data_IF_087918539285
#
_entry.id   IF_087918539285
#
_cell.length_a   1.000
_cell.length_b   1.000
_cell.length_c   1.000
_cell.angle_alpha   90.00
_cell.angle_beta   90.00
_cell.angle_gamma   90.00
#
_symmetry.space_group_name_H-M   'P 1'
#
loop_
_entity.id
_entity.type
_entity.pdbx_description
1 polymer ?
#
# COMPACT_ATOMS: atom_id res chain seq x y z
N UNK A 1 -3.99 40.34 -6.30
CA UNK A 1 -5.49 41.24 -6.52
C UNK A 1 -5.77 42.36 -6.03
N UNK A 2 -5.60 42.45 -4.41
CA UNK A 2 -5.81 43.18 -3.70
C UNK A 2 -4.76 44.99 -4.51
N UNK A 3 -3.81 44.66 -5.28
CA UNK A 3 -3.52 45.82 -5.92
C UNK A 3 -4.41 46.73 -6.64
N UNK A 4 -5.10 45.72 -7.75
CA UNK A 4 -5.87 46.22 -8.44
C UNK A 4 -6.95 46.55 -8.48
N UNK A 5 -7.99 46.06 -7.64
CA UNK A 5 -9.01 46.00 -6.82
C UNK A 5 -9.21 46.06 -5.46
N UNK A 6 -9.44 47.04 -4.93
CA UNK A 6 -9.73 46.93 -3.22
C UNK A 6 -10.86 46.49 -2.33
N UNK A 7 -11.82 46.32 -3.28
CA UNK A 7 -13.31 45.68 -3.15
C UNK A 7 -13.39 44.25 -3.81
N UNK A 8 -13.50 43.07 -3.14
CA UNK A 8 -13.59 41.68 -3.97
C UNK A 8 -13.89 40.97 -2.63
N UNK A 9 -14.58 39.60 -3.42
CA UNK A 9 -15.11 38.61 -2.21
C UNK A 9 -14.49 37.23 -2.84
N UNK A 10 -13.78 36.84 -1.88
CA UNK A 10 -13.67 34.96 -1.87
C UNK A 10 -14.56 34.63 -1.35
N UNK A 11 -15.07 33.03 -2.04
CA UNK A 11 -15.45 32.42 -1.87
C UNK A 11 -14.77 31.31 -1.99
N UNK A 12 -14.45 30.22 -1.24
CA UNK A 12 -13.96 28.73 -1.39
C UNK A 12 -14.70 27.89 -1.16
N UNK A 13 -14.99 26.58 -1.74
CA UNK A 13 -15.99 25.31 -1.83
C UNK A 13 -14.81 24.73 -2.08
N UNK A 14 -15.17 23.80 -0.54
CA UNK A 14 -14.51 22.46 -0.61
C UNK A 14 -14.77 21.64 0.57
N UNK A 15 -15.00 20.53 -0.17
CA UNK A 15 -15.18 18.93 0.79
C UNK A 15 -14.49 19.03 1.65
N UNK A 16 -13.14 18.91 1.68
CA UNK A 16 -11.62 18.83 2.62
C UNK A 16 -10.51 19.68 2.44
N UNK A 17 -10.52 20.75 3.54
CA UNK A 17 -9.38 21.63 3.32
C UNK A 17 -8.13 21.11 2.94
N UNK A 18 -8.06 20.23 3.86
CA UNK A 18 -6.48 19.34 4.26
C UNK A 18 -6.97 18.33 4.77
N UNK A 19 -5.90 17.34 5.04
CA UNK A 19 -5.77 16.59 5.78
C UNK A 19 -5.07 16.45 7.38
N UNK A 20 -4.78 17.56 7.44
CA UNK A 20 -4.11 18.03 9.08
C UNK A 20 -4.44 19.12 9.18
N UNK A 21 -4.52 19.61 10.62
CA UNK A 21 -4.59 21.20 10.84
C UNK A 21 -3.88 22.68 10.25
N UNK A 22 -2.69 21.94 10.45
CA UNK A 22 -1.49 22.75 9.95
C UNK A 22 -2.06 23.09 8.46
N UNK A 23 -2.28 22.04 7.57
CA UNK A 23 -2.58 22.65 6.03
C UNK A 23 -3.91 23.03 6.33
N UNK A 24 -4.82 23.13 6.92
CA UNK A 24 -5.89 23.74 6.32
C UNK A 24 -5.54 25.30 7.05
N UNK A 25 -4.89 25.17 8.44
CA UNK A 25 -4.77 26.83 8.63
C UNK A 25 -3.74 27.20 6.97
N UNK A 26 -2.95 27.09 6.47
CA UNK A 26 -2.06 27.45 5.63
C UNK A 26 -3.52 28.10 4.46
N UNK A 27 -4.04 27.22 4.27
CA UNK A 27 -5.14 27.40 2.81
C UNK A 27 -5.94 28.77 3.87
N UNK A 28 -6.51 29.04 5.21
CA UNK A 28 -7.50 30.02 5.70
C UNK A 28 -6.20 31.09 4.97
N UNK A 29 -5.13 30.98 5.85
CA UNK A 29 -4.21 32.57 5.51
C UNK A 29 -4.06 32.98 4.16
N UNK A 30 -3.85 31.87 3.28
CA UNK A 30 -3.06 32.30 2.09
C UNK A 30 -4.48 32.71 1.14
N UNK A 31 -5.61 32.45 1.57
CA UNK A 31 -6.85 32.88 1.03
C UNK A 31 -7.51 34.28 1.89
N UNK A 32 -6.87 34.39 2.95
CA UNK A 32 -7.59 35.42 3.93
C UNK A 32 -8.69 35.36 4.25
N UNK A 33 -9.47 34.22 4.39
CA UNK A 33 -10.82 33.61 4.87
C UNK A 33 -11.12 34.56 6.48
N UNK A 34 -12.11 35.09 6.05
CA UNK A 34 -12.78 35.29 7.95
C UNK A 34 -13.81 34.46 8.34
N UNK A 35 -14.51 33.53 7.57
CA UNK A 35 -15.42 32.64 8.07
C UNK A 35 -15.23 31.46 7.47
N UNK A 36 -15.80 30.53 8.32
CA UNK A 36 -15.55 29.11 7.67
C UNK A 36 -17.05 28.69 8.01
N UNK A 37 -18.10 27.78 7.24
CA UNK A 37 -19.15 27.09 7.39
C UNK A 37 -18.71 25.83 6.80
N UNK A 38 -19.00 25.16 8.09
CA UNK A 38 -19.19 23.68 8.04
C UNK A 38 -20.24 22.92 8.04
N UNK A 39 -20.21 22.35 7.14
CA UNK A 39 -22.28 21.34 7.11
C UNK A 39 -21.15 20.00 6.79
N UNK A 40 -22.25 18.87 7.55
CA UNK A 40 -22.28 17.61 7.46
C UNK A 40 -23.48 17.22 7.21
N UNK A 41 -24.10 15.65 6.79
CA UNK A 41 -24.69 14.58 6.63
C UNK A 41 -25.85 14.97 7.50
N UNK A 42 -24.79 15.31 8.61
CA UNK A 42 -26.31 15.23 9.82
C UNK A 42 -25.94 16.43 10.11
N UNK A 43 -25.96 17.53 9.59
CA UNK A 43 -26.30 19.16 9.93
C UNK A 43 -28.00 19.37 10.16
N UNK A 44 -28.27 19.43 10.97
CA UNK A 44 -30.14 20.13 11.38
C UNK A 44 -30.88 20.48 10.07
N UNK A 45 -29.95 21.49 9.47
CA UNK A 45 -30.75 21.94 8.33
C UNK A 45 -30.25 21.03 6.75
N UNK A 46 -29.47 20.07 6.73
CA UNK A 46 -28.94 18.91 5.74
C UNK A 46 -29.59 17.75 6.25
N UNK A 47 -29.91 17.46 6.91
CA UNK A 47 -30.43 15.46 7.82
C UNK A 47 -31.25 15.31 6.42
N UNK A 48 -32.98 16.42 7.24
CA UNK A 48 -33.76 15.89 6.32
C UNK A 48 -33.73 15.49 4.88
N UNK A 49 -33.18 16.28 4.46
CA UNK A 49 -32.61 16.08 2.43
C UNK A 49 -31.98 15.28 2.38
N UNK A 50 -31.14 14.43 3.31
CA UNK A 50 -30.01 13.13 3.02
C UNK A 50 -30.90 12.02 3.14
N UNK A 51 -30.78 11.34 2.11
CA UNK A 51 -31.55 10.10 1.96
C UNK A 51 -30.69 8.62 2.49
N UNK A 52 -31.13 7.93 3.50
CA UNK A 52 -30.70 6.90 4.34
C UNK A 52 -30.46 5.78 2.60
N UNK A 53 -29.19 5.06 3.10
CA UNK A 53 -28.61 4.29 2.63
C UNK A 53 -28.79 2.94 3.58
N UNK A 54 -29.48 1.69 3.39
CA UNK A 54 -29.45 0.43 3.83
C UNK A 54 -28.60 -0.34 3.57
N UNK A 55 -27.26 -0.21 4.38
CA UNK A 55 -26.51 -1.21 3.96
C UNK A 55 -26.30 -2.34 4.33
N UNK A 56 -26.53 -3.39 3.78
CA UNK A 56 -26.44 -4.97 3.95
C UNK A 56 -24.84 -5.70 3.85
N UNK A 57 -24.24 -5.49 4.42
CA UNK A 57 -22.84 -6.26 4.60
C UNK A 57 -23.08 -7.54 4.30
N UNK A 58 -22.34 -8.30 3.40
CA UNK A 58 -22.49 -9.68 3.62
C UNK A 58 -20.88 -10.02 3.68
N UNK A 59 -20.23 -10.80 5.03
CA UNK A 59 -19.17 -11.39 5.10
C UNK A 59 -18.80 -12.96 4.80
N UNK A 60 -17.90 -13.07 3.28
CA UNK A 60 -17.62 -14.25 3.06
C UNK A 60 -16.35 -14.39 3.31
N UNK A 61 -16.54 -15.92 3.66
CA UNK A 61 -15.00 -16.33 4.46
C UNK A 61 -14.65 -16.94 2.96
N UNK A 62 -12.85 -17.11 2.95
CA UNK A 62 -12.04 -17.58 2.05
C UNK A 62 -12.51 -19.21 1.40
N UNK A 63 -12.56 -19.32 0.32
CA UNK A 63 -12.49 -20.78 0.74
C UNK A 63 -11.50 -21.87 1.00
N UNK A 64 -11.65 -23.10 1.32
CA UNK A 64 -10.48 -23.75 1.47
C UNK A 64 -9.05 -24.06 0.61
N UNK A 65 -9.56 -23.49 -0.44
CA UNK A 65 -8.33 -23.85 -1.75
C UNK A 65 -8.04 -22.17 -1.30
N UNK A 66 -8.39 -21.08 -1.34
CA UNK A 66 -7.29 -19.77 -0.94
C UNK A 66 -7.02 -19.98 0.41
N UNK A 67 -7.43 -20.32 1.27
CA UNK A 67 -6.77 -20.73 2.59
C UNK A 67 -5.40 -21.79 2.42
N UNK A 68 -5.20 -22.40 1.33
CA UNK A 68 -4.16 -23.87 1.12
C UNK A 68 -3.34 -22.79 0.66
N UNK A 69 -3.75 -21.77 -0.69
CA UNK A 69 -2.97 -20.84 -1.27
C UNK A 69 -2.08 -20.04 -0.16
N UNK A 70 -2.66 -19.41 0.43
CA UNK A 70 -2.59 -18.47 1.95
C UNK A 70 -1.20 -18.85 2.13
N UNK A 71 -1.47 -20.13 2.74
CA UNK A 71 -0.05 -21.21 3.94
C UNK A 71 0.61 -21.49 2.82
N UNK A 72 0.71 -21.72 1.66
CA UNK A 72 1.86 -21.78 0.59
C UNK A 72 2.84 -20.84 0.39
N UNK A 73 2.19 -19.44 0.29
CA UNK A 73 2.47 -18.11 -0.33
C UNK A 73 3.56 -17.89 1.07
N UNK A 74 2.41 -17.95 2.52
CA UNK A 74 3.12 -17.36 3.54
C UNK A 74 4.55 -18.16 4.07
N UNK A 75 4.67 -19.96 3.86
CA UNK A 75 5.84 -20.61 3.68
C UNK A 75 7.16 -19.85 2.88
N UNK A 76 6.75 -19.78 1.54
CA UNK A 76 7.20 -19.23 0.58
C UNK A 76 8.00 -18.14 1.14
N UNK A 77 7.20 -17.03 1.47
CA UNK A 77 7.39 -15.57 1.56
C UNK A 77 8.45 -15.38 2.54
N UNK A 78 8.05 -16.14 4.11
CA UNK A 78 8.91 -16.26 5.23
C UNK A 78 10.70 -15.78 5.44
N UNK A 79 11.50 -16.75 4.68
CA UNK A 79 12.91 -16.80 4.31
C UNK A 79 13.45 -15.23 3.90
N UNK A 80 12.22 -14.58 3.12
CA UNK A 80 12.25 -12.94 2.72
C UNK A 80 11.69 -11.73 3.85
N UNK A 81 11.07 -12.25 4.90
CA UNK A 81 10.46 -11.42 5.81
C UNK A 81 10.88 -11.86 6.68
N UNK A 82 11.82 -12.53 7.20
CA UNK A 82 12.83 -12.91 8.03
C UNK A 82 13.94 -12.24 8.09
N UNK A 83 14.76 -11.77 7.03
CA UNK A 83 15.62 -11.14 6.62
C UNK A 83 15.09 -9.44 6.71
N UNK A 84 13.55 -9.20 6.57
CA UNK A 84 13.38 -7.34 6.56
C UNK A 84 13.11 -7.68 8.17
N UNK A 85 12.54 -8.64 9.11
CA UNK A 85 12.85 -8.80 10.58
C UNK A 85 14.35 -8.40 11.33
N UNK A 86 15.24 -9.07 10.65
CA UNK A 86 16.66 -8.85 10.99
C UNK A 86 17.12 -7.34 11.32
N UNK A 87 16.52 -6.93 10.29
CA UNK A 87 16.61 -5.16 10.04
C UNK A 87 15.56 -4.69 10.83
N UNK A 88 15.00 -4.84 11.48
CA UNK A 88 13.79 -3.97 12.47
C UNK A 88 12.55 -3.42 11.54
N UNK A 89 12.77 -3.68 10.25
CA UNK A 89 11.73 -2.95 9.17
C UNK A 89 10.27 -3.97 9.02
N UNK A 90 9.95 -5.07 9.51
CA UNK A 90 8.80 -5.54 9.69
C UNK A 90 8.59 -6.89 10.90
N UNK A 91 7.81 -6.69 11.63
CA UNK A 91 7.29 -7.06 13.00
C UNK A 91 6.46 -8.10 13.04
N UNK A 92 6.52 -9.47 12.55
CA UNK A 92 5.81 -10.58 13.47
C UNK A 92 4.23 -10.34 12.56
N UNK A 93 3.86 -9.61 11.30
CA UNK A 93 2.89 -9.68 10.82
C UNK A 93 2.76 -10.96 9.76
N UNK A 94 1.58 -11.66 9.29
CA UNK A 94 1.05 -12.12 8.83
C UNK A 94 2.17 -11.84 6.92
N UNK A 95 2.51 -12.87 6.46
CA UNK A 95 3.60 -12.36 5.27
C UNK A 95 2.16 -12.20 4.12
N UNK A 96 1.34 -12.53 4.34
CA UNK A 96 0.04 -12.27 3.66
C UNK A 96 -0.98 -10.82 3.48
N UNK A 97 -0.09 -9.79 4.42
CA UNK A 97 -1.17 -8.88 5.07
C UNK A 97 0.41 -7.88 4.38
N UNK A 98 1.41 -7.65 3.64
CA UNK A 98 2.12 -7.10 2.96
C UNK A 98 1.13 -6.38 1.74
N UNK A 99 1.66 -5.16 1.56
CA UNK A 99 0.85 -4.08 0.56
C UNK A 99 2.12 -3.83 -0.02
N UNK A 100 1.84 -3.35 -1.59
CA UNK A 100 2.72 -2.58 -2.46
C UNK A 100 3.17 -1.32 -1.89
N UNK A 101 2.50 -0.15 -1.38
CA UNK A 101 2.55 0.88 -0.55
C UNK A 101 3.33 0.84 0.71
N UNK A 102 2.61 -0.31 1.48
CA UNK A 102 3.66 0.09 2.63
C UNK A 102 4.88 -0.66 2.52
N UNK A 103 4.99 -1.19 2.04
CA UNK A 103 6.50 -2.16 1.64
C UNK A 103 7.27 -0.63 1.10
N UNK A 104 6.73 -0.01 -0.13
CA UNK A 104 7.35 0.93 -0.92
C UNK A 104 7.74 2.05 0.65
N UNK A 105 6.59 2.67 1.13
CA UNK A 105 7.28 3.53 2.91
C UNK A 105 8.17 2.55 3.49
N UNK A 106 8.06 1.48 3.83
CA UNK A 106 8.98 0.70 5.00
C UNK A 106 10.44 1.19 3.77
N UNK A 107 10.74 0.33 2.92
CA UNK A 107 11.72 1.04 1.77
C UNK A 107 12.26 2.15 1.84
N UNK A 108 11.54 3.24 1.62
CA UNK A 108 11.89 4.17 1.74
C UNK A 108 12.40 4.82 2.99
N UNK A 109 11.98 4.35 4.45
CA UNK A 109 12.00 4.91 5.78
C UNK A 109 13.65 4.41 6.41
N UNK A 110 13.19 3.04 5.92
CA UNK A 110 14.17 2.19 6.45
C UNK A 110 15.85 3.24 5.48
N UNK A 111 15.69 3.35 4.09
CA UNK A 111 16.79 3.87 3.51
C UNK A 111 17.06 4.89 4.02
N UNK A 112 16.12 5.61 4.63
CA UNK A 112 16.74 7.18 5.27
C UNK A 112 17.50 6.97 6.49
N UNK A 113 17.33 5.86 7.39
CA UNK A 113 17.44 5.48 8.43
C UNK A 113 18.58 5.31 8.43
N UNK A 114 18.39 3.76 8.99
CA UNK A 114 19.84 2.56 9.51
C UNK A 114 19.86 2.03 8.32
N UNK A 115 19.32 1.88 7.22
CA UNK A 115 19.98 1.76 5.64
C UNK A 115 21.21 2.78 5.15
N UNK A 116 21.29 3.83 6.14
CA UNK A 116 22.28 4.59 5.23
C UNK A 116 23.92 4.63 5.93
N UNK A 117 23.65 3.58 7.34
CA UNK A 117 24.85 2.87 7.64
C UNK A 117 24.83 1.73 7.69
N UNK A 118 24.67 0.65 6.67
CA UNK A 118 24.38 -0.47 6.84
C UNK A 118 25.74 -0.51 5.38
N UNK A 119 26.82 -1.39 5.16
CA UNK A 119 27.81 -1.81 3.85
C UNK A 119 26.96 -1.93 2.68
N UNK A 120 27.01 -1.13 1.70
CA UNK A 120 26.83 -1.62 0.51
C UNK A 120 25.76 -2.65 -0.11
N UNK A 121 26.65 -3.84 0.32
CA UNK A 121 26.14 -5.41 0.10
C UNK A 121 24.89 -5.52 -0.17
N UNK A 122 24.91 -5.03 1.67
CA UNK A 122 23.48 -5.33 2.57
C UNK A 122 22.51 -4.45 2.09
N UNK A 123 22.82 -3.26 1.93
CA UNK A 123 21.46 -2.39 0.94
C UNK A 123 21.08 -2.49 -0.17
N UNK A 124 22.16 -3.43 -1.49
CA UNK A 124 21.90 -3.85 -2.43
C UNK A 124 21.08 -5.05 -2.25
N UNK A 125 21.19 -6.12 -1.36
CA UNK A 125 20.47 -7.17 -0.89
C UNK A 125 18.82 -7.22 -0.88
N UNK A 126 19.12 -5.68 0.35
CA UNK A 126 17.62 -5.62 0.68
C UNK A 126 17.10 -4.77 -0.35
N UNK A 127 17.44 -3.97 -1.15
CA UNK A 127 16.36 -3.00 -2.52
C UNK A 127 16.07 -4.41 -3.23
N UNK A 128 16.92 -5.47 -3.31
CA UNK A 128 16.32 -6.60 -3.84
C UNK A 128 15.05 -7.40 -3.67
N UNK A 129 15.39 -7.88 -2.40
CA UNK A 129 14.35 -8.34 -1.61
C UNK A 129 12.62 -7.50 -1.64
N UNK A 130 13.25 -6.03 -1.34
CA UNK A 130 11.83 -5.34 -1.38
C UNK A 130 11.13 -5.46 -2.84
N UNK A 131 11.83 -5.25 -4.14
CA UNK A 131 11.60 -5.28 -5.21
C UNK A 131 10.64 -6.83 -5.49
N UNK A 132 11.26 -7.75 -5.14
CA UNK A 132 10.32 -9.08 -5.21
C UNK A 132 9.30 -9.04 -4.28
N UNK A 133 9.23 -8.35 -3.07
CA UNK A 133 8.27 -8.59 -2.18
C UNK A 133 7.01 -7.45 -2.35
N UNK A 134 7.40 -6.59 -3.25
CA UNK A 134 6.32 -5.68 -3.97
C UNK A 134 5.71 -6.54 -5.48
N UNK A 135 6.24 -7.20 -6.15
CA UNK A 135 5.85 -7.65 -7.11
C UNK A 135 4.63 -9.13 -6.61
N UNK A 136 5.26 -9.46 -5.56
CA UNK A 136 4.22 -10.83 -4.91
C UNK A 136 2.91 -10.14 -4.25
N UNK A 137 3.47 -9.10 -3.73
CA UNK A 137 2.26 -8.04 -2.62
C UNK A 137 1.27 -7.80 -3.76
N UNK A 138 1.58 -7.73 -4.89
CA UNK A 138 0.54 -7.76 -5.84
C UNK A 138 -0.39 -8.77 -6.49
N UNK A 139 0.26 -9.95 -6.52
CA UNK A 139 0.11 -10.97 -6.51
C UNK A 139 -0.89 -11.23 -5.32
N UNK A 140 -0.74 -10.78 -4.11
CA UNK A 140 -1.92 -11.29 -2.99
C UNK A 140 -2.84 -10.69 -2.94
N UNK A 141 -2.64 -8.83 -3.98
CA UNK A 141 -3.81 -8.45 -3.96
C UNK A 141 -5.04 -8.95 -4.88
N UNK A 142 -4.06 -9.69 -6.01
CA UNK A 142 -4.81 -10.48 -6.81
C UNK A 142 -5.73 -11.96 -6.84
N UNK A 143 -4.72 -12.13 -5.32
CA UNK A 143 -6.00 -13.25 -4.68
C UNK A 143 -7.00 -13.05 -3.41
N UNK A 144 -6.95 -12.02 -2.92
CA UNK A 144 -7.58 -11.15 -2.12
C UNK A 144 -8.85 -10.60 -2.77
N UNK A 145 -9.00 -10.06 -3.69
CA UNK A 145 -9.69 -9.10 -4.64
C UNK A 145 -10.46 -9.62 -6.30
N UNK A 146 -9.39 -10.23 -6.65
CA UNK A 146 -10.00 -10.99 -7.93
C UNK A 146 -9.99 -12.35 -8.43
N UNK A 147 -9.58 -13.12 -7.40
CA UNK A 147 -9.58 -14.89 -7.22
C UNK A 147 -8.21 -15.42 -7.63
N UNK A 148 -8.63 -16.57 -7.37
CA UNK A 148 -7.43 -17.74 -7.79
C UNK A 148 -6.72 -17.36 -9.41
N UNK A 149 -7.58 -17.37 -10.08
CA UNK A 149 -7.24 -17.51 -11.72
C UNK A 149 -6.00 -16.41 -11.85
N UNK A 150 -6.58 -14.96 -11.11
CA UNK A 150 -5.68 -13.87 -11.34
C UNK A 150 -4.71 -14.05 -10.82
N UNK A 151 -4.48 -14.45 -9.90
CA UNK A 151 -3.43 -14.80 -8.97
C UNK A 151 -2.21 -15.58 -9.93
N UNK A 152 -2.99 -16.70 -9.79
CA UNK A 152 -2.13 -17.84 -10.67
C UNK A 152 -1.34 -17.87 -12.28
N UNK A 153 -2.10 -16.71 -12.73
CA UNK A 153 -1.63 -15.99 -14.35
C UNK A 153 -0.48 -15.19 -14.14
N UNK A 154 -0.34 -14.14 -13.37
CA UNK A 154 0.08 -13.07 -12.53
C UNK A 154 1.59 -14.38 -11.96
N UNK A 155 1.26 -15.28 -11.32
CA UNK A 155 2.68 -16.24 -10.88
C UNK A 155 3.17 -16.74 -11.85
N UNK A 156 2.30 -17.25 -12.92
CA UNK A 156 3.16 -17.65 -14.11
C UNK A 156 3.62 -16.93 -14.51
N UNK A 157 3.00 -16.07 -15.33
CA UNK A 157 4.17 -14.81 -15.89
C UNK A 157 5.62 -14.71 -15.04
N UNK A 158 5.48 -14.31 -13.88
CA UNK A 158 6.54 -14.33 -12.60
C UNK A 158 7.73 -15.58 -12.83
N UNK A 159 7.08 -16.56 -13.02
CA UNK A 159 8.12 -17.67 -13.10
C UNK A 159 8.47 -17.69 -14.42
N UNK A 160 7.84 -17.61 -16.24
CA UNK A 160 8.45 -17.36 -17.50
C UNK A 160 9.34 -16.29 -17.22
N UNK A 161 9.62 -14.98 -16.46
CA UNK A 161 10.39 -14.22 -16.49
C UNK A 161 11.58 -14.44 -15.13
N UNK A 162 11.57 -15.43 -15.04
CA UNK A 162 13.11 -16.24 -14.44
C UNK A 162 13.65 -17.04 -15.14
N UNK A 163 12.57 -17.70 -15.80
CA UNK A 163 13.14 -18.85 -16.40
C UNK A 163 14.27 -18.46 -17.73
N UNK A 164 13.60 -17.49 -18.58
CA UNK A 164 13.88 -16.32 -19.44
C UNK A 164 15.15 -16.12 -19.16
N UNK A 165 15.42 -15.54 -17.84
CA UNK A 165 16.61 -14.63 -17.38
C UNK A 165 17.74 -15.67 -16.99
N UNK A 166 17.47 -16.95 -17.05
CA UNK A 166 18.56 -18.06 -16.52
C UNK A 166 19.06 -17.55 -15.74
N UNK A 167 20.89 -17.81 -15.82
CA UNK A 167 21.52 -16.94 -14.97
C UNK A 167 21.91 -16.00 -14.41
N UNK A 168 21.35 -15.09 -15.69
CA UNK A 168 21.18 -13.55 -15.32
C UNK A 168 20.15 -13.34 -14.32
N UNK A 169 19.49 -13.90 -13.52
CA UNK A 169 17.93 -13.76 -13.30
C UNK A 169 18.32 -13.33 -11.07
N UNK A 170 17.45 -12.32 -10.73
CA UNK A 170 18.13 -12.25 -9.27
C UNK A 170 17.92 -13.57 -8.31
N UNK A 171 19.32 -13.82 -7.80
CA UNK A 171 19.46 -15.01 -6.87
C UNK A 171 18.02 -14.79 -5.99
N UNK A 172 16.99 -13.84 -5.56
CA UNK A 172 16.02 -14.30 -4.76
C UNK A 172 14.86 -14.68 -5.22
N UNK A 173 14.84 -14.53 -6.74
CA UNK A 173 13.72 -14.62 -7.63
C UNK A 173 13.86 -16.33 -7.86
N UNK A 174 14.87 -16.76 -8.25
CA UNK A 174 15.11 -18.06 -8.27
C UNK A 174 14.85 -19.01 -7.17
N UNK A 175 15.64 -18.61 -6.15
CA UNK A 175 15.48 -19.13 -4.60
C UNK A 175 14.04 -18.99 -4.14
N UNK A 176 12.84 -18.30 -4.51
CA UNK A 176 10.99 -18.35 -4.28
C UNK A 176 11.00 -19.37 -5.22
N UNK A 177 11.15 -19.18 -6.79
CA UNK A 177 10.77 -20.19 -7.11
C UNK A 177 11.12 -21.80 -7.51
N UNK A 178 11.87 -21.92 -6.64
CA UNK A 178 12.43 -23.30 -6.05
C UNK A 178 12.09 -23.87 -5.40
N UNK A 179 11.25 -23.07 -4.47
CA UNK A 179 10.42 -23.19 -3.33
C UNK A 179 9.43 -24.23 -3.09
N UNK A 180 9.35 -25.61 -2.60
CA UNK A 180 8.37 -26.52 -3.05
C UNK A 180 6.85 -25.95 -2.34
N UNK A 181 7.27 -24.92 -1.52
CA UNK A 181 5.87 -24.58 -1.28
C UNK A 181 5.23 -23.48 -2.34
N UNK A 182 6.36 -22.78 -3.29
CA UNK A 182 5.53 -22.08 -4.52
C UNK A 182 5.35 -22.56 -5.50
N UNK A 183 5.85 -24.12 -6.16
CA UNK A 183 5.82 -24.57 -6.97
C UNK A 183 3.92 -25.09 -6.76
#
# INVERSE_FOLDING_TARGET
MRRFNPYFRVLALTATPGSKVETVQEVIDNLGISHTEIRTEDSIDIRQYVHQRNIDQRIIDPSYEMCEVKDLFTKALKPMMDKLTKQNIYYGRDPMAITTFGLMKQEQDWMKSAGRHVPQPLQHMMRAIFAILKSLAHSIKLLNFHGIKPFFDNLKDFRSDVEEKGQKGSKYKKQLVADPSFQ
#
